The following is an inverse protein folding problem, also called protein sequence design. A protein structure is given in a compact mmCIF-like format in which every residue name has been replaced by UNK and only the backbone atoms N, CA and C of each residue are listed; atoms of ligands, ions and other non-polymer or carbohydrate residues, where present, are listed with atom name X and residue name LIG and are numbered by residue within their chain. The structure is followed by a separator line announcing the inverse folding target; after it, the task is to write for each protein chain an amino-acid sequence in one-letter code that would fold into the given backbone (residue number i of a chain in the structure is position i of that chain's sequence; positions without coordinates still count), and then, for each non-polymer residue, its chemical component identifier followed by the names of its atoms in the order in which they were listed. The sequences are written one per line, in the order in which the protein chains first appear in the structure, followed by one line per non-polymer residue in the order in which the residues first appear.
data_IF_859413012109
#
_entry.id   IF_859413012109
#
_cell.length_a   1.000
_cell.length_b   1.000
_cell.length_c   1.000
_cell.angle_alpha   90.00
_cell.angle_beta   90.00
_cell.angle_gamma   90.00
#
_symmetry.space_group_name_H-M   'P 1'
#
loop_
_entity.id
_entity.type
_entity.pdbx_description
1 polymer ?
#
# COMPACT_ATOMS: atom_id res chain seq x y z
N UNK A 1 -9.46 8.39 -3.38
CA UNK A 1 -9.52 7.61 -4.67
C UNK A 1 -8.79 6.15 -3.94
N UNK A 2 -7.66 5.93 -3.50
CA UNK A 2 -7.46 4.41 -2.90
C UNK A 2 -8.06 3.56 -1.40
N UNK A 3 -7.95 4.41 -0.84
CA UNK A 3 -9.05 4.50 0.36
C UNK A 3 -10.88 4.05 0.09
N UNK A 4 -11.10 4.73 -0.79
CA UNK A 4 -12.69 4.60 -1.22
C UNK A 4 -12.88 3.79 -2.35
N UNK A 5 -12.06 3.21 -3.27
CA UNK A 5 -11.76 2.50 -4.27
C UNK A 5 -11.43 1.13 -3.35
N UNK A 6 -10.81 0.48 -2.35
CA UNK A 6 -10.25 -0.23 -1.15
C UNK A 6 -12.02 -0.78 -0.65
N UNK A 7 -12.33 0.45 0.31
CA UNK A 7 -13.84 -0.16 1.02
C UNK A 7 -14.89 -0.64 0.12
N UNK A 8 -14.83 0.17 -1.49
CA UNK A 8 -15.70 -0.55 -2.16
C UNK A 8 -15.50 -1.79 -2.37
N UNK A 9 -14.13 -1.81 -2.77
CA UNK A 9 -14.01 -4.05 -3.20
C UNK A 9 -14.37 -3.91 -1.97
N UNK A 10 -14.29 -4.02 -0.79
CA UNK A 10 -14.23 -4.74 0.46
C UNK A 10 -15.57 -4.91 0.95
N UNK A 11 -16.54 -4.21 0.62
CA UNK A 11 -17.86 -4.41 0.83
C UNK A 11 -18.77 -4.76 -0.22
N UNK A 12 -18.20 -5.57 -1.45
CA UNK A 12 -18.57 -6.59 -2.29
C UNK A 12 -18.84 -7.79 -1.82
N UNK A 13 -19.01 -8.64 -1.81
CA UNK A 13 -19.67 -9.51 -1.39
C UNK A 13 -19.16 -11.35 -2.64
N UNK A 14 -18.83 -10.73 -3.48
CA UNK A 14 -18.22 -11.53 -4.52
C UNK A 14 -17.04 -11.83 -4.63
N UNK A 15 -16.31 -11.77 -5.92
CA UNK A 15 -15.10 -11.88 -6.35
C UNK A 15 -14.38 -10.49 -6.44
N UNK A 16 -14.16 -9.39 -6.13
CA UNK A 16 -14.23 -8.28 -6.49
C UNK A 16 -12.60 -7.98 -7.11
N UNK A 17 -12.36 -6.87 -8.10
CA UNK A 17 -11.10 -6.45 -8.56
C UNK A 17 -11.11 -5.11 -8.36
N UNK A 18 -10.11 -4.73 -7.54
CA UNK A 18 -9.29 -3.19 -7.03
C UNK A 18 -8.31 -2.80 -8.52
N UNK A 19 -8.51 -2.41 -9.38
CA UNK A 19 -7.76 -1.62 -10.29
C UNK A 19 -6.86 -0.93 -10.53
N UNK A 20 -5.47 -0.59 -10.46
CA UNK A 20 -4.69 0.42 -10.32
C UNK A 20 -4.37 0.40 -12.10
N UNK A 21 -4.51 1.07 -12.55
CA UNK A 21 -4.24 1.09 -14.52
C UNK A 21 -3.33 1.78 -14.33
N UNK A 22 -2.89 1.97 -15.90
CA UNK A 22 -1.69 2.14 -16.40
C UNK A 22 -1.36 3.88 -16.18
N UNK A 23 -0.66 4.00 -15.02
CA UNK A 23 0.12 5.11 -14.82
C UNK A 23 0.72 5.42 -13.59
N UNK A 24 1.05 6.85 -13.16
CA UNK A 24 2.11 7.13 -12.28
C UNK A 24 1.15 7.35 -11.08
N UNK A 25 0.55 6.65 -9.99
CA UNK A 25 0.18 7.48 -8.76
C UNK A 25 1.05 8.05 -7.06
N UNK A 26 1.38 8.56 -6.55
CA UNK A 26 2.02 9.35 -5.29
C UNK A 26 1.24 8.96 -4.60
N UNK A 27 1.38 7.99 -3.38
CA UNK A 27 0.29 7.74 -2.02
C UNK A 27 1.16 8.08 -1.10
N UNK A 28 0.68 8.36 -0.15
CA UNK A 28 1.28 8.24 1.20
C UNK A 28 1.10 6.82 1.80
N UNK A 29 0.84 6.47 2.85
CA UNK A 29 0.76 5.06 4.01
C UNK A 29 -0.61 5.21 3.63
N UNK A 30 -0.55 3.76 2.93
CA UNK A 30 -2.52 2.75 2.77
C UNK A 30 -2.38 1.41 3.37
N UNK A 31 -3.47 2.04 4.32
CA UNK A 31 -4.06 0.65 5.17
C UNK A 31 -5.17 0.27 4.14
N UNK A 32 -4.94 -0.91 3.67
CA UNK A 32 -6.14 -2.01 3.32
C UNK A 32 -6.49 -2.67 4.53
N UNK A 33 -7.96 -2.17 4.97
CA UNK A 33 -8.03 -3.11 6.16
C UNK A 33 -9.41 -3.81 5.80
N UNK A 34 -9.45 -5.06 6.53
CA UNK A 34 -10.35 -6.03 6.41
C UNK A 34 -10.72 -6.31 7.99
N UNK A 35 -11.94 -7.00 8.21
CA UNK A 35 -11.98 -8.28 7.22
C UNK A 35 -13.29 -7.36 6.02
N UNK A 36 -13.29 -8.17 4.94
CA UNK A 36 -14.09 -7.95 3.48
C UNK A 36 -15.23 -8.74 3.50
N UNK A 37 -16.31 -8.25 3.09
CA UNK A 37 -17.61 -9.33 2.76
C UNK A 37 -17.19 -10.42 1.54
N UNK A 38 -16.22 -10.19 0.96
CA UNK A 38 -16.07 -11.21 -0.16
C UNK A 38 -15.92 -12.68 0.15
N UNK A 39 -16.77 -13.24 -0.38
CA UNK A 39 -16.77 -14.83 -0.70
C UNK A 39 -15.68 -15.64 -1.60
N UNK A 40 -15.36 -14.78 -2.73
CA UNK A 40 -14.48 -15.51 -3.59
C UNK A 40 -13.31 -14.51 -3.39
N UNK A 41 -12.11 -14.58 -4.12
CA UNK A 41 -11.11 -13.72 -4.39
C UNK A 41 -10.95 -12.49 -4.45
N UNK A 42 -10.42 -11.57 -3.29
CA UNK A 42 -10.41 -10.09 -3.22
C UNK A 42 -9.27 -9.87 -4.53
N UNK A 43 -9.13 -9.24 -5.75
CA UNK A 43 -8.18 -9.08 -6.54
C UNK A 43 -7.65 -7.60 -6.42
N UNK A 44 -6.39 -7.15 -6.31
CA UNK A 44 -5.90 -6.23 -6.52
C UNK A 44 -4.94 -6.27 -7.42
N UNK A 45 -4.96 -5.78 -8.83
CA UNK A 45 -4.82 -5.88 -10.04
C UNK A 45 -4.30 -4.09 -10.28
N UNK A 46 -2.36 -4.45 -10.57
CA UNK A 46 -1.76 -3.27 -10.24
C UNK A 46 -1.10 -3.16 -11.89
N UNK A 47 -1.31 -2.29 -12.83
CA UNK A 47 -0.91 -2.13 -14.20
C UNK A 47 -0.13 -0.67 -14.03
N UNK A 48 -0.44 -0.01 -13.30
CA UNK A 48 0.41 1.62 -13.25
C UNK A 48 1.42 1.36 -12.06
N UNK A 49 2.19 2.45 -11.54
CA UNK A 49 3.21 2.60 -10.83
C UNK A 49 2.87 3.10 -9.24
N UNK A 50 3.03 2.26 -8.80
CA UNK A 50 2.34 3.39 -7.16
C UNK A 50 3.84 3.64 -6.68
N UNK A 51 3.96 5.35 -6.55
CA UNK A 51 5.02 5.57 -5.75
C UNK A 51 4.52 5.96 -4.18
N UNK A 52 5.36 5.98 -3.52
CA UNK A 52 5.46 6.53 -1.92
C UNK A 52 5.69 7.92 -2.34
N UNK A 53 5.06 8.21 -1.24
CA UNK A 53 5.50 10.22 -0.99
C UNK A 53 6.67 10.19 -0.94
N UNK A 54 7.16 11.09 -1.33
CA UNK A 54 8.61 12.02 -1.05
C UNK A 54 8.79 12.79 0.39
N UNK A 55 7.67 12.89 0.47
CA UNK A 55 7.42 13.86 1.88
C UNK A 55 6.74 13.13 3.11
N UNK A 56 8.14 12.85 4.02
CA UNK A 56 8.46 11.61 5.12
C UNK A 56 7.71 12.28 6.35
N UNK A 57 7.29 12.84 6.38
CA UNK A 57 6.31 13.71 7.59
C UNK A 57 4.75 12.87 7.30
N UNK A 58 4.44 12.06 6.51
CA UNK A 58 2.99 11.58 5.81
C UNK A 58 3.39 9.95 6.69
N UNK A 59 4.68 9.61 7.26
CA UNK A 59 4.74 8.18 7.34
C UNK A 59 4.84 7.92 9.29
N UNK A 60 4.08 7.73 9.79
CA UNK A 60 3.74 7.97 11.53
C UNK A 60 4.39 6.59 11.88
N UNK A 61 4.07 5.40 10.74
CA UNK A 61 3.79 4.11 11.33
C UNK A 61 5.16 3.67 10.39
N UNK A 62 5.07 2.35 10.79
CA UNK A 62 6.13 1.26 10.08
C UNK A 62 5.84 0.53 8.57
N UNK A 63 4.59 1.48 8.30
CA UNK A 63 4.00 0.23 6.67
C UNK A 63 4.05 0.98 6.03
N UNK A 64 4.51 1.12 4.21
CA UNK A 64 3.84 2.12 3.42
C UNK A 64 2.57 1.46 2.49
N UNK A 65 2.47 0.51 2.55
CA UNK A 65 1.12 -0.42 1.86
C UNK A 65 0.92 -1.50 2.46
N UNK A 66 0.02 -1.38 3.79
CA UNK A 66 -0.39 -2.74 4.58
C UNK A 66 -1.52 -3.29 4.04
N UNK A 67 -1.74 -4.48 3.72
CA UNK A 67 -3.05 -5.22 3.57
C UNK A 67 -3.51 -5.76 5.12
N UNK A 68 -4.46 -5.81 5.93
CA UNK A 68 -4.52 -5.78 7.25
C UNK A 68 -5.56 -6.80 7.59
N UNK A 69 -5.54 -8.41 7.60
CA UNK A 69 -6.81 -9.42 8.11
C UNK A 69 -7.27 -9.48 6.99
N UNK A 70 -7.32 -9.52 5.75
CA UNK A 70 -8.10 -9.94 4.41
C UNK A 70 -8.01 -10.97 4.23
N UNK A 71 -8.90 -11.58 3.98
CA UNK A 71 -9.10 -13.19 3.45
C UNK A 71 -9.39 -13.34 1.71
N UNK A 72 -8.47 -14.30 0.97
CA UNK A 72 -8.26 -14.67 0.04
C UNK A 72 -8.27 -13.16 -1.10
N UNK A 73 -6.99 -12.73 -0.08
CA UNK A 73 -6.13 -11.34 -1.31
C UNK A 73 -5.48 -12.05 -2.20
N UNK A 74 -5.37 -11.20 -3.16
CA UNK A 74 -4.84 -11.99 -4.67
C UNK A 74 -4.12 -10.58 -5.30
N UNK A 75 -2.86 -10.06 -4.94
CA UNK A 75 -1.99 -9.30 -5.86
C UNK A 75 -1.54 -9.82 -6.91
N UNK A 76 -1.65 -8.94 -8.83
CA UNK A 76 -1.87 -9.17 -9.83
C UNK A 76 -1.08 -8.27 -10.74
N UNK A 77 -0.49 -8.47 -11.85
CA UNK A 77 -0.70 -7.57 -12.63
C UNK A 77 0.55 -7.59 -12.99
N UNK A 78 1.38 -5.95 -14.14
CA UNK A 78 2.88 -5.96 -14.37
C UNK A 78 3.34 -4.83 -13.76
N UNK A 79 2.07 -4.17 -13.15
CA UNK A 79 2.54 -2.68 -12.40
C UNK A 79 4.09 -2.72 -11.46
N UNK A 80 4.34 -1.61 -10.89
CA UNK A 80 5.26 -1.66 -9.91
C UNK A 80 4.78 -0.24 -8.56
N UNK A 81 5.11 -1.51 -7.41
CA UNK A 81 5.38 -0.31 -6.28
C UNK A 81 6.60 0.26 -5.83
N UNK A 82 7.13 1.19 -6.42
CA UNK A 82 8.13 1.82 -6.23
C UNK A 82 8.03 2.69 -4.64
N UNK A 83 9.13 2.22 -3.66
CA UNK A 83 8.83 3.32 -2.33
C UNK A 83 9.67 4.27 -2.81
N UNK A 84 10.37 4.71 -3.67
CA UNK A 84 11.08 5.80 -3.45
C UNK A 84 12.47 6.20 -2.34
N UNK A 85 12.73 4.93 -1.52
CA UNK A 85 13.50 4.96 -0.60
C UNK A 85 14.96 5.65 -0.70
N UNK A 86 15.64 6.36 -1.94
CA UNK A 86 16.74 7.17 -1.95
C UNK A 86 16.22 8.45 -0.87
N UNK A 87 15.01 8.92 -0.85
CA UNK A 87 14.63 9.85 -0.13
C UNK A 87 14.75 9.65 1.46
N UNK A 88 14.46 7.90 1.87
CA UNK A 88 13.97 7.63 3.36
C UNK A 88 16.05 7.05 4.13
N UNK A 89 16.25 6.69 2.98
CA UNK A 89 17.66 6.22 3.72
C UNK A 89 18.48 7.19 4.32
N UNK A 90 19.31 8.12 4.08
CA UNK A 90 19.63 9.14 4.53
C UNK A 90 19.26 9.53 6.02
N UNK A 91 17.97 9.07 6.09
CA UNK A 91 17.66 9.75 7.39
C UNK A 91 17.71 8.35 8.73
N UNK A 92 18.30 7.41 7.98
CA UNK A 92 18.01 6.16 8.73
C UNK A 92 19.13 6.51 10.09
N UNK A 93 18.56 6.11 11.27
CA UNK A 93 19.86 6.69 12.56
C UNK A 93 19.85 4.98 13.41
N UNK A 94 19.48 4.20 12.97
CA UNK A 94 19.19 2.90 13.44
C UNK A 94 20.89 2.33 13.35
N UNK A 95 21.77 2.45 12.98
CA UNK A 95 23.30 2.07 12.92
C UNK A 95 23.94 3.01 14.08
N UNK A 96 23.24 4.11 14.78
CA UNK A 96 24.22 4.67 15.54
C UNK A 96 23.15 4.82 16.72
N UNK A 97 22.13 4.39 17.02
CA UNK A 97 20.97 5.11 17.78
C UNK A 97 20.27 3.91 18.47
N UNK A 98 20.57 3.40 19.53
CA UNK A 98 19.69 2.22 19.85
C UNK A 98 17.93 2.61 19.83
N UNK A 99 17.38 3.28 19.86
CA UNK A 99 15.85 4.11 19.37
C UNK A 99 15.88 4.93 18.67
N UNK A 100 15.56 4.49 17.37
CA UNK A 100 15.82 5.07 16.28
C UNK A 100 14.48 4.47 15.84
N UNK A 101 13.91 5.27 14.31
CA UNK A 101 12.60 4.90 13.85
C UNK A 101 13.43 4.81 12.32
N UNK A 102 12.96 3.74 11.34
CA UNK A 102 12.98 3.49 10.39
C UNK A 102 11.56 3.71 9.55
N UNK A 103 11.77 4.25 8.14
CA UNK A 103 11.11 5.27 7.42
C UNK A 103 10.63 4.00 6.64
N UNK A 104 9.29 4.06 6.30
CA UNK A 104 8.65 2.85 5.37
C UNK A 104 8.99 2.83 3.88
N UNK A 105 9.44 3.38 3.55
CA UNK A 105 9.79 3.71 1.95
C UNK A 105 11.63 4.00 1.70
#
# INVERSE_FOLDING_TARGET
AFNDAWAAACADSGSPTLMIPGNKYVVGPLLFKGPCQNTGPLTVKVQGTVLASTNLNLFTGQEWVLFYKVNQLRLTGTGTFDGQGTTAWPQNQCPFKKQCKVLPV
#
